data_IF_441951254982
#
_entry.id   IF_441951254982
#
_cell.length_a   1.000
_cell.length_b   1.000
_cell.length_c   1.000
_cell.angle_alpha   90.00
_cell.angle_beta   90.00
_cell.angle_gamma   90.00
#
_symmetry.space_group_name_H-M   'P 1'
#
loop_
_entity.id
_entity.type
_entity.pdbx_description
1 polymer ?
#
# COMPACT_ATOMS: atom_id res chain seq x y z
N UNK A 1 59.73 -30.16 5.86
CA UNK A 1 59.20 -28.75 7.02
C UNK A 1 58.06 -29.04 7.36
N UNK A 2 57.19 -29.86 8.49
CA UNK A 2 57.83 -30.16 9.58
C UNK A 2 57.98 -28.80 10.51
N UNK A 3 56.89 -28.68 11.64
CA UNK A 3 57.00 -28.11 12.75
C UNK A 3 56.02 -28.42 13.42
N UNK A 4 55.47 -29.35 13.96
CA UNK A 4 54.62 -29.41 15.23
C UNK A 4 55.08 -28.67 16.46
N UNK A 5 54.38 -27.61 17.65
CA UNK A 5 54.66 -27.75 18.65
C UNK A 5 53.75 -27.67 19.96
N UNK A 6 54.18 -28.07 20.80
CA UNK A 6 53.14 -28.73 21.92
C UNK A 6 53.66 -28.08 23.26
N UNK A 7 52.91 -27.89 24.59
CA UNK A 7 53.03 -27.86 25.55
C UNK A 7 51.72 -27.67 26.34
N UNK A 8 51.32 -28.45 27.31
CA UNK A 8 50.58 -28.45 28.51
C UNK A 8 51.61 -27.74 30.01
N UNK A 9 51.08 -27.13 31.01
CA UNK A 9 51.67 -27.26 32.30
C UNK A 9 50.60 -26.35 32.76
N UNK A 10 49.92 -26.41 33.65
CA UNK A 10 49.86 -27.52 35.73
C UNK A 10 50.01 -27.18 36.80
N UNK A 11 49.03 -26.68 37.40
CA UNK A 11 48.95 -27.06 38.44
C UNK A 11 49.84 -25.84 39.83
N UNK A 12 48.30 -25.17 40.45
CA UNK A 12 48.40 -25.73 42.22
C UNK A 12 47.34 -24.75 42.78
N UNK A 13 46.94 -25.71 43.84
CA UNK A 13 45.64 -24.95 44.56
C UNK A 13 46.04 -24.48 46.14
N UNK A 14 45.10 -23.74 46.72
CA UNK A 14 45.46 -23.51 48.16
C UNK A 14 43.86 -23.30 48.84
N UNK A 15 43.76 -24.10 49.45
CA UNK A 15 42.93 -24.50 50.53
C UNK A 15 42.97 -23.54 51.59
N UNK A 16 41.89 -23.09 52.48
CA UNK A 16 41.66 -22.69 54.37
C UNK A 16 40.75 -21.44 54.07
N UNK A 17 39.38 -21.39 54.92
CA UNK A 17 39.42 -22.31 56.24
C UNK A 17 37.95 -22.04 56.75
N UNK A 18 37.05 -22.77 57.35
CA UNK A 18 36.15 -22.63 57.51
C UNK A 18 36.07 -21.57 58.82
N UNK A 19 34.49 -20.96 59.10
CA UNK A 19 33.96 -20.82 60.27
C UNK A 19 32.51 -20.57 59.92
N UNK A 20 31.68 -21.41 61.23
CA UNK A 20 29.99 -21.61 61.31
C UNK A 20 29.75 -20.65 62.32
N UNK A 21 28.33 -20.71 61.32
CA UNK A 21 26.97 -20.49 61.98
C UNK A 21 26.94 -19.65 63.44
N UNK A 22 25.94 -18.40 63.61
CA UNK A 22 24.71 -19.13 64.08
C UNK A 22 23.00 -19.02 63.31
N UNK A 23 22.67 -19.73 63.46
CA UNK A 23 20.87 -19.53 63.23
C UNK A 23 20.36 -18.83 64.00
N UNK A 24 19.29 -17.69 63.24
CA UNK A 24 18.01 -16.60 63.97
C UNK A 24 16.88 -16.75 63.47
N UNK A 25 16.23 -16.84 63.94
CA UNK A 25 14.45 -16.80 63.29
C UNK A 25 13.99 -16.14 62.78
N UNK A 26 12.96 -16.74 61.75
CA UNK A 26 11.65 -16.06 60.71
C UNK A 26 11.24 -14.71 61.23
N UNK A 27 11.20 -13.82 60.73
CA UNK A 27 9.52 -13.29 60.40
C UNK A 27 8.88 -12.81 58.64
N UNK A 28 7.68 -12.95 58.99
CA UNK A 28 7.11 -12.81 57.30
C UNK A 28 6.72 -11.52 57.64
N UNK A 29 6.90 -10.71 56.59
CA UNK A 29 6.92 -8.92 56.58
C UNK A 29 6.73 -8.65 54.93
N UNK A 30 5.26 -8.65 54.25
CA UNK A 30 5.11 -7.87 53.05
C UNK A 30 6.35 -7.02 51.93
N UNK A 31 6.28 -7.56 50.79
CA UNK A 31 6.03 -6.84 49.88
C UNK A 31 5.91 -5.15 49.88
N UNK A 32 7.16 -5.00 49.09
CA UNK A 32 6.97 -3.10 48.41
C UNK A 32 7.97 -3.42 47.62
N UNK A 33 7.61 -4.37 46.54
CA UNK A 33 8.70 -4.20 45.08
C UNK A 33 7.90 -2.96 44.00
N UNK A 34 8.71 -1.63 44.93
CA UNK A 34 8.62 -0.43 43.51
C UNK A 34 8.85 -0.75 42.87
N UNK A 35 7.79 -1.22 41.49
CA UNK A 35 8.04 -1.16 39.85
C UNK A 35 8.54 -0.05 39.71
N UNK A 36 9.27 0.15 38.96
CA UNK A 36 10.38 1.29 38.29
C UNK A 36 9.72 1.11 36.99
N UNK A 37 8.42 1.13 36.55
CA UNK A 37 7.90 1.46 34.94
C UNK A 37 8.62 2.35 34.41
N UNK A 38 10.01 2.01 33.76
CA UNK A 38 9.98 2.85 32.41
C UNK A 38 9.58 3.27 31.84
N UNK A 39 8.75 4.31 31.01
CA UNK A 39 8.65 4.46 30.16
C UNK A 39 8.92 4.26 28.80
N UNK A 40 8.24 3.44 27.97
CA UNK A 40 8.55 3.20 26.54
C UNK A 40 8.50 4.12 26.18
N UNK A 41 8.69 4.58 25.41
CA UNK A 41 8.59 5.25 23.79
C UNK A 41 7.79 6.63 23.26
N UNK A 42 8.23 7.47 23.72
CA UNK A 42 7.76 8.75 23.07
C UNK A 42 8.89 8.44 21.52
N UNK A 43 8.46 7.99 20.48
CA UNK A 43 8.77 8.51 18.97
C UNK A 43 7.67 9.21 18.57
N UNK A 44 7.72 10.24 18.96
CA UNK A 44 7.74 11.71 17.96
C UNK A 44 8.63 11.67 16.54
N UNK A 45 8.91 10.47 15.59
CA UNK A 45 9.46 10.74 14.62
C UNK A 45 8.57 11.39 13.74
N UNK A 46 8.40 12.93 13.97
CA UNK A 46 7.98 14.37 13.29
C UNK A 46 9.44 14.33 12.12
N UNK A 47 9.70 13.42 11.09
CA UNK A 47 9.95 14.00 9.91
C UNK A 47 9.37 14.97 9.14
N UNK A 48 9.99 16.06 8.69
CA UNK A 48 9.28 16.47 7.72
C UNK A 48 9.05 15.75 6.61
N UNK A 49 8.07 14.92 5.91
CA UNK A 49 7.67 13.89 5.10
C UNK A 49 6.60 12.95 5.52
N UNK A 50 6.54 12.87 6.16
CA UNK A 50 5.46 11.82 7.20
C UNK A 50 4.04 12.45 5.81
N UNK A 51 3.91 11.55 4.52
CA UNK A 51 2.72 11.40 3.98
C UNK A 51 1.96 10.82 5.27
N UNK A 52 0.56 11.99 4.79
CA UNK A 52 -0.63 11.00 5.69
C UNK A 52 -0.34 9.74 5.27
N UNK A 53 -0.38 8.76 6.14
CA UNK A 53 -0.30 7.13 6.44
C UNK A 53 -2.27 7.14 6.21
N UNK A 54 -2.59 6.02 5.40
CA UNK A 54 -4.04 6.14 5.36
C UNK A 54 -4.30 5.58 6.18
N UNK A 55 -5.81 5.31 6.54
CA UNK A 55 -6.23 4.67 7.46
C UNK A 55 -6.35 3.80 8.15
N UNK A 56 -5.55 3.18 9.27
CA UNK A 56 -5.53 1.89 9.32
C UNK A 56 -6.15 1.34 9.89
N UNK A 57 -7.13 0.25 9.55
CA UNK A 57 -8.03 -0.69 9.88
C UNK A 57 -7.77 -2.41 9.83
N UNK A 58 -7.85 -3.55 11.10
CA UNK A 58 -7.78 -4.59 11.02
C UNK A 58 -5.82 -4.86 9.99
N UNK A 59 -5.18 -4.03 10.39
CA UNK A 59 -3.75 -4.06 9.83
C UNK A 59 -3.82 -4.27 8.05
N UNK A 60 -4.81 -3.62 7.56
CA UNK A 60 -5.15 -2.57 6.26
C UNK A 60 -4.70 -1.43 6.39
N UNK A 61 -3.75 -0.54 5.38
CA UNK A 61 -3.98 0.67 4.72
C UNK A 61 -4.80 1.18 4.09
N UNK A 62 -6.05 2.28 4.10
CA UNK A 62 -7.27 2.33 3.20
C UNK A 62 -7.20 3.83 2.80
N UNK A 63 -6.99 4.58 1.62
CA UNK A 63 -7.52 5.28 1.45
C UNK A 63 -8.98 5.41 1.17
N UNK A 64 -9.82 6.39 1.17
CA UNK A 64 -11.09 6.68 1.05
C UNK A 64 -11.25 8.17 0.02
N UNK A 65 -12.36 7.75 -1.09
CA UNK A 65 -12.24 8.71 -2.01
C UNK A 65 -13.52 9.48 -1.70
N UNK A 66 -13.70 10.57 -2.67
CA UNK A 66 -15.00 10.75 -2.59
C UNK A 66 -15.84 10.25 -3.34
N UNK A 67 -17.52 9.99 -3.43
CA UNK A 67 -18.45 9.28 -3.45
C UNK A 67 -19.36 9.72 -5.26
N UNK A 68 -18.48 10.58 -5.50
CA UNK A 68 -19.41 11.72 -6.66
C UNK A 68 -18.19 12.44 -7.76
N UNK A 69 -17.26 12.23 -7.71
CA UNK A 69 -16.48 12.42 -8.03
C UNK A 69 -15.65 12.13 -9.46
N UNK A 70 -16.70 10.44 -10.12
CA UNK A 70 -15.93 9.87 -11.07
C UNK A 70 -16.95 10.36 -12.29
N UNK A 71 -16.56 10.65 -13.11
CA UNK A 71 -17.45 10.85 -14.27
C UNK A 71 -17.78 9.86 -14.95
N UNK A 72 -19.10 9.88 -15.69
CA UNK A 72 -19.88 8.68 -16.15
C UNK A 72 -20.95 7.83 -15.37
N UNK A 73 -21.02 8.17 -14.23
CA UNK A 73 -22.07 7.71 -12.91
C UNK A 73 -21.43 6.71 -12.23
N UNK A 74 -21.87 6.52 -11.34
CA UNK A 74 -21.53 5.62 -10.38
C UNK A 74 -21.24 3.91 -10.71
N UNK A 75 -21.11 3.31 -11.88
CA UNK A 75 -19.94 2.12 -12.80
C UNK A 75 -19.02 2.38 -12.70
N UNK A 76 -18.09 3.70 -12.86
CA UNK A 76 -16.85 4.74 -12.89
C UNK A 76 -16.20 4.81 -11.54
N UNK A 77 -17.17 4.81 -10.59
CA UNK A 77 -16.35 5.57 -9.35
C UNK A 77 -15.90 4.74 -8.71
N UNK A 78 -14.65 5.24 -7.75
CA UNK A 78 -13.31 4.15 -7.39
C UNK A 78 -13.10 4.88 -5.64
N UNK A 79 -13.93 3.96 -4.94
CA UNK A 79 -14.41 4.39 -3.43
C UNK A 79 -13.28 4.55 -2.65
N UNK A 80 -12.74 3.09 -2.57
CA UNK A 80 -11.50 3.03 -1.89
C UNK A 80 -10.46 2.04 -2.48
N UNK A 81 -9.16 2.39 -2.04
CA UNK A 81 -7.82 1.77 -2.44
C UNK A 81 -7.26 0.98 -1.15
N UNK A 82 -6.91 0.04 -0.90
CA UNK A 82 -6.61 -0.42 0.66
C UNK A 82 -4.58 -1.40 0.41
N UNK A 83 -4.18 -1.44 0.98
CA UNK A 83 -2.84 -2.27 0.79
C UNK A 83 -2.76 -2.97 1.99
N UNK A 84 -2.22 -4.01 2.19
CA UNK A 84 -1.86 -4.80 3.41
C UNK A 84 -0.28 -5.50 2.95
N UNK A 85 0.56 -6.18 3.71
CA UNK A 85 1.48 -7.02 3.81
C UNK A 85 2.10 -8.10 4.95
N UNK A 86 1.59 -9.24 4.93
CA UNK A 86 2.26 -10.41 5.24
C UNK A 86 3.08 -10.75 4.44
N UNK A 87 4.48 -10.75 5.78
CA UNK A 87 5.81 -11.17 5.48
C UNK A 87 6.28 -10.56 3.85
N UNK A 88 6.52 -11.43 3.30
CA UNK A 88 7.10 -11.02 1.86
C UNK A 88 5.80 -10.81 1.17
N UNK A 89 4.75 -11.16 1.04
CA UNK A 89 3.48 -11.07 0.43
C UNK A 89 2.85 -9.53 0.65
N UNK A 90 2.15 -9.14 -0.67
CA UNK A 90 2.19 -7.14 -0.66
C UNK A 90 0.50 -7.70 -1.30
N UNK A 91 -0.48 -7.36 -0.82
CA UNK A 91 -1.80 -7.17 -0.94
C UNK A 91 -2.58 -5.98 -1.14
N UNK A 92 -3.32 -5.59 -2.57
CA UNK A 92 -3.81 -4.58 -2.67
C UNK A 92 -5.42 -5.41 -2.82
N UNK A 93 -6.29 -4.29 -2.77
CA UNK A 93 -8.05 -4.53 -2.30
C UNK A 93 -8.34 -2.76 -2.88
N UNK A 94 -9.32 -3.00 -4.22
CA UNK A 94 -10.37 -1.93 -4.56
C UNK A 94 -11.10 -2.40 -4.08
N UNK A 95 -12.30 -0.96 -3.82
CA UNK A 95 -13.88 -0.95 -3.54
C UNK A 95 -14.02 -0.07 -4.51
N UNK A 96 -15.21 -0.33 -6.07
CA UNK A 96 -15.94 0.38 -6.92
C UNK A 96 -17.15 0.42 -7.17
N UNK A 97 -17.52 1.07 -8.05
CA UNK A 97 -18.39 0.63 -9.25
C UNK A 97 -17.75 -0.18 -10.56
N UNK A 98 -16.81 0.19 -10.71
CA UNK A 98 -16.04 -0.33 -11.90
C UNK A 98 -15.71 -1.98 -11.49
N UNK A 99 -16.33 -2.87 -12.63
CA UNK A 99 -15.79 -4.29 -12.59
C UNK A 99 -15.04 -4.22 -12.88
N UNK A 100 -14.33 -5.53 -12.51
CA UNK A 100 -12.49 -6.32 -12.99
C UNK A 100 -12.62 -6.20 -14.50
N UNK A 101 -13.88 -6.63 -14.93
CA UNK A 101 -13.61 -7.01 -16.75
C UNK A 101 -14.14 -5.72 -17.32
N UNK A 102 -14.18 -4.46 -16.90
CA UNK A 102 -14.46 -2.60 -17.36
C UNK A 102 -16.06 -2.73 -17.68
N UNK A 103 -16.62 -1.53 -18.24
CA UNK A 103 -17.84 -1.33 -18.30
C UNK A 103 -18.28 -1.44 -20.15
N UNK A 104 -19.36 -2.08 -20.66
CA UNK A 104 -18.96 -1.87 -22.18
C UNK A 104 -19.33 -0.67 -22.75
N UNK A 105 -18.80 -0.18 -23.64
CA UNK A 105 -19.10 1.35 -24.30
C UNK A 105 -18.24 1.26 -25.54
N UNK A 106 -19.30 1.49 -26.47
CA UNK A 106 -18.81 1.29 -27.97
C UNK A 106 -18.04 2.89 -28.03
N UNK A 107 -17.47 2.83 -29.11
CA UNK A 107 -16.49 3.56 -29.81
C UNK A 107 -15.21 4.00 -28.91
N UNK A 108 -14.79 2.97 -27.78
CA UNK A 108 -13.80 2.62 -27.21
C UNK A 108 -12.66 1.67 -27.92
N UNK A 109 -11.60 1.66 -27.47
CA UNK A 109 -10.67 0.54 -28.12
C UNK A 109 -11.34 -1.18 -27.05
N UNK A 110 -11.27 -2.04 -27.56
CA UNK A 110 -11.87 -2.86 -26.73
C UNK A 110 -13.52 -3.05 -26.54
N UNK A 111 -14.25 -2.06 -27.04
CA UNK A 111 -15.49 -2.09 -26.54
C UNK A 111 -15.84 -1.76 -25.23
N UNK A 112 -14.79 -1.48 -24.45
CA UNK A 112 -14.47 -1.68 -22.94
C UNK A 112 -14.15 -0.49 -22.31
N UNK A 113 -14.44 0.03 -21.43
CA UNK A 113 -13.73 1.18 -20.59
C UNK A 113 -13.15 0.23 -19.22
N UNK A 114 -12.12 0.28 -19.08
CA UNK A 114 -11.22 -0.93 -18.04
C UNK A 114 -10.44 0.10 -16.59
N UNK A 115 -10.37 -0.55 -16.14
CA UNK A 115 -9.00 0.22 -14.88
C UNK A 115 -7.70 0.03 -15.79
N UNK A 116 -7.35 1.00 -15.37
CA UNK A 116 -5.91 1.18 -15.81
C UNK A 116 -5.00 0.55 -14.88
N UNK A 117 -3.56 0.74 -14.98
CA UNK A 117 -2.67 0.16 -14.15
C UNK A 117 -2.24 1.21 -12.53
N UNK A 118 -2.23 -0.11 -11.55
CA UNK A 118 -1.81 0.38 -10.67
C UNK A 118 -0.36 0.83 -10.24
N UNK A 119 0.14 1.68 -10.50
CA UNK A 119 1.26 2.48 -10.22
C UNK A 119 1.72 2.24 -8.62
N UNK A 120 3.11 1.82 -8.65
CA UNK A 120 3.54 1.75 -7.19
C UNK A 120 5.40 2.79 -7.79
N UNK A 121 4.98 4.17 -6.74
CA UNK A 121 6.00 5.22 -7.03
C UNK A 121 6.76 4.96 -5.90
N UNK A 122 7.59 4.79 -5.78
CA UNK A 122 8.69 4.45 -4.78
C UNK A 122 9.65 6.08 -5.08
N UNK A 123 10.39 6.32 -6.51
CA UNK A 123 10.73 7.55 -6.20
C UNK A 123 10.82 8.56 -4.90
N UNK A 124 11.40 9.58 -5.40
CA UNK A 124 11.55 11.01 -4.87
C UNK A 124 10.62 12.14 -5.20
N UNK A 125 10.68 11.64 -6.72
CA UNK A 125 9.40 12.60 -7.41
C UNK A 125 8.41 12.32 -7.43
N UNK A 126 7.23 13.55 -7.88
CA UNK A 126 5.89 13.67 -8.53
C UNK A 126 5.83 12.66 -9.87
N UNK A 127 5.00 12.23 -10.30
CA UNK A 127 4.24 11.41 -11.46
C UNK A 127 3.94 12.51 -12.54
N UNK A 128 4.55 13.70 -13.04
CA UNK A 128 4.00 15.42 -13.04
C UNK A 128 4.27 15.06 -14.90
N UNK A 129 5.06 14.08 -15.06
CA UNK A 129 5.41 13.79 -16.64
C UNK A 129 5.44 12.64 -17.25
N UNK A 130 5.34 12.57 -18.40
CA UNK A 130 5.41 10.86 -19.01
C UNK A 130 7.17 10.34 -18.52
N UNK A 131 7.84 11.39 -18.86
CA UNK A 131 9.18 10.82 -18.70
C UNK A 131 9.72 10.05 -17.34
N UNK A 132 9.22 10.85 -15.90
CA UNK A 132 9.56 10.28 -14.79
C UNK A 132 8.90 8.72 -14.69
N UNK A 133 7.66 8.24 -15.27
CA UNK A 133 7.39 6.75 -15.15
C UNK A 133 8.71 5.71 -15.56
N UNK A 134 9.24 5.76 -16.74
CA UNK A 134 10.67 5.52 -16.94
C UNK A 134 11.65 5.27 -15.37
N UNK A 135 11.44 6.08 -14.52
CA UNK A 135 12.15 5.31 -13.31
C UNK A 135 12.57 4.35 -12.86
N UNK A 136 13.49 3.84 -12.21
CA UNK A 136 13.23 2.23 -12.26
C UNK A 136 13.16 1.87 -11.12
N UNK A 137 12.63 2.83 -9.83
CA UNK A 137 11.83 2.89 -8.64
C UNK A 137 10.54 3.59 -9.09
N UNK A 138 9.80 3.08 -10.47
CA UNK A 138 8.41 3.56 -10.24
C UNK A 138 8.23 1.86 -11.42
N UNK A 139 7.06 1.25 -10.91
CA UNK A 139 6.66 0.03 -11.20
C UNK A 139 5.04 0.37 -11.45
N UNK A 140 4.63 -0.93 -12.18
CA UNK A 140 3.18 -1.18 -12.48
C UNK A 140 2.40 -2.19 -12.28
N UNK A 141 1.39 -2.50 -11.60
CA UNK A 141 0.63 -3.68 -11.34
C UNK A 141 -0.69 -3.87 -13.18
N UNK A 142 -0.41 -4.38 -13.81
CA UNK A 142 -1.74 -4.83 -14.55
C UNK A 142 -2.15 -5.75 -14.15
N UNK A 143 -3.55 -5.61 -13.78
CA UNK A 143 -4.65 -6.39 -12.82
C UNK A 143 -5.81 -6.97 -13.11
N UNK A 144 -5.56 -6.43 -14.93
CA UNK A 144 -7.10 -6.76 -15.49
C UNK A 144 -6.29 -6.98 -16.83
N UNK A 145 -7.39 -7.98 -17.48
CA UNK A 145 -6.71 -8.55 -18.95
C UNK A 145 -7.61 -7.45 -20.01
N UNK A 146 -8.93 -6.62 -18.92
CA UNK A 146 -9.45 -5.68 -20.04
C UNK A 146 -9.11 -4.68 -20.63
N UNK A 147 -8.09 -3.92 -19.30
CA UNK A 147 -7.44 -2.25 -20.07
C UNK A 147 -6.23 -3.05 -21.51
N UNK A 148 -6.19 -1.88 -21.98
CA UNK A 148 -5.81 -2.12 -23.52
C UNK A 148 -4.57 -1.26 -23.53
N UNK A 149 -3.71 -1.33 -22.35
CA UNK A 149 -2.20 -1.74 -22.17
C UNK A 149 -1.90 -2.70 -22.92
N UNK A 150 -0.36 -2.30 -23.42
CA UNK A 150 1.11 -3.14 -23.86
C UNK A 150 0.17 -3.86 -25.12
N UNK A 151 -0.61 -3.25 -25.92
CA UNK A 151 -0.84 -3.35 -27.04
C UNK A 151 -2.03 -4.23 -27.38
N UNK A 152 -2.80 -4.78 -25.83
CA UNK A 152 -3.85 -5.84 -25.69
C UNK A 152 -5.34 -5.31 -26.83
N UNK A 153 -5.67 -5.83 -27.74
CA UNK A 153 -6.56 -5.70 -28.59
C UNK A 153 -7.23 -7.42 -28.40
N UNK A 154 -8.08 -7.19 -28.51
CA UNK A 154 -9.16 -8.05 -28.29
C UNK A 154 -8.94 -9.46 -27.63
N UNK A 155 -8.57 -8.96 -26.25
CA UNK A 155 -7.44 -10.21 -25.03
C UNK A 155 -6.06 -10.32 -26.02
N UNK A 156 -5.16 -9.80 -26.89
CA UNK A 156 -4.57 -10.25 -27.63
C UNK A 156 -3.44 -10.53 -26.35
N UNK A 157 -3.32 -10.23 -25.29
CA UNK A 157 -2.15 -9.98 -24.54
C UNK A 157 -2.90 -10.07 -23.41
N UNK A 158 -2.74 -11.28 -22.93
CA UNK A 158 -3.67 -11.76 -21.40
C UNK A 158 -2.59 -11.73 -20.01
N UNK A 159 -1.25 -10.95 -19.89
CA UNK A 159 -0.36 -10.92 -19.27
C UNK A 159 -0.94 -10.76 -18.41
N UNK A 160 -0.81 -10.48 -17.04
CA UNK A 160 -1.30 -9.89 -16.10
C UNK A 160 0.08 -10.01 -14.78
N UNK A 161 0.24 -9.07 -14.01
CA UNK A 161 1.48 -9.13 -13.21
C UNK A 161 2.23 -7.52 -13.21
N UNK A 162 3.40 -7.94 -12.21
CA UNK A 162 4.38 -6.53 -12.36
C UNK A 162 5.25 -6.05 -13.42
N UNK A 163 5.15 -4.96 -13.89
CA UNK A 163 6.20 -4.32 -14.53
C UNK A 163 7.12 -3.26 -14.02
N UNK A 164 8.27 -2.67 -14.31
CA UNK A 164 9.10 -1.98 -14.25
C UNK A 164 9.70 -1.46 -15.93
N UNK A 165 10.28 -0.71 -15.81
CA UNK A 165 11.01 0.26 -16.78
C UNK A 165 9.79 0.95 -17.96
N UNK A 166 8.95 1.11 -17.16
CA UNK A 166 7.48 1.84 -18.02
C UNK A 166 7.73 2.90 -19.16
N UNK A 167 7.16 2.55 -20.29
CA UNK A 167 6.93 3.79 -20.70
C UNK A 167 5.35 4.05 -21.11
N UNK A 168 4.61 5.03 -20.18
CA UNK A 168 3.22 4.83 -20.30
C UNK A 168 2.35 5.49 -21.22
N UNK A 169 0.69 5.68 -21.48
CA UNK A 169 0.27 6.23 -22.27
C UNK A 169 -0.78 6.45 -22.19
N UNK A 170 -1.81 7.94 -22.68
CA UNK A 170 -3.09 7.92 -22.50
C UNK A 170 -3.55 7.29 -23.99
N UNK A 171 -3.90 6.43 -24.24
CA UNK A 171 -5.10 5.79 -24.99
C UNK A 171 -6.57 6.23 -25.18
N UNK A 172 -7.07 7.53 -24.37
CA UNK A 172 -8.00 8.04 -24.53
C UNK A 172 -8.45 9.30 -24.80
N UNK A 173 -9.63 9.58 -25.56
CA UNK A 173 -9.53 11.25 -26.02
C UNK A 173 -10.83 11.42 -26.26
N UNK A 174 -11.35 12.53 -26.24
CA UNK A 174 -12.69 13.09 -26.67
C UNK A 174 -13.63 12.32 -28.07
N UNK A 175 -14.68 12.22 -27.44
CA UNK A 175 -15.62 12.07 -26.51
C UNK A 175 -15.91 11.41 -25.20
N UNK A 176 -14.89 10.29 -24.96
CA UNK A 176 -15.38 9.29 -24.46
C UNK A 176 -14.34 9.22 -22.70
N UNK A 177 -13.16 10.09 -22.96
CA UNK A 177 -12.50 10.34 -21.63
C UNK A 177 -11.99 11.96 -21.66
N UNK A 178 -10.60 11.99 -21.00
CA UNK A 178 -9.94 13.25 -20.57
C UNK A 178 -8.91 13.18 -21.32
N UNK A 179 -8.43 14.49 -21.75
CA UNK A 179 -6.89 14.00 -22.82
C UNK A 179 -6.19 14.90 -21.63
N UNK A 180 -6.56 15.56 -20.20
CA UNK A 180 -5.36 16.17 -19.36
C UNK A 180 -6.11 15.83 -17.86
N UNK A 181 -5.73 16.18 -16.62
CA UNK A 181 -6.00 16.24 -15.49
C UNK A 181 -6.64 17.77 -15.43
N UNK A 182 -6.74 18.79 -16.01
CA UNK A 182 -7.04 20.18 -15.94
C UNK A 182 -8.92 19.67 -16.85
N UNK A 183 -8.53 19.13 -17.89
CA UNK A 183 -9.92 18.86 -18.63
C UNK A 183 -11.17 18.54 -17.89
N UNK A 184 -10.79 17.13 -16.90
CA UNK A 184 -11.41 16.49 -15.79
C UNK A 184 -11.68 17.14 -15.02
N UNK A 185 -11.36 18.14 -14.75
CA UNK A 185 -11.47 19.22 -13.62
C UNK A 185 -12.39 20.56 -14.20
N UNK A 186 -12.18 20.90 -15.24
CA UNK A 186 -12.97 22.10 -16.50
C UNK A 186 -14.39 21.19 -16.80
N UNK A 187 -14.74 19.95 -16.40
CA UNK A 187 -16.10 19.18 -16.48
C UNK A 187 -16.39 19.28 -15.06
N UNK A 188 -15.95 19.49 -13.90
CA UNK A 188 -16.76 19.53 -12.93
C UNK A 188 -16.52 18.53 -11.62
N UNK A 189 -15.48 17.68 -11.87
CA UNK A 189 -14.88 16.75 -11.20
C UNK A 189 -13.93 16.74 -10.47
N UNK A 190 -13.16 17.73 -10.18
CA UNK A 190 -12.28 18.29 -9.07
C UNK A 190 -13.35 18.57 -7.40
N UNK A 191 -12.48 18.24 -6.76
CA UNK A 191 -13.17 18.06 -5.07
C UNK A 191 -11.75 19.07 -4.15
N UNK A 192 -12.36 19.62 -3.46
CA UNK A 192 -11.85 20.17 -1.98
C UNK A 192 -11.47 18.84 -1.44
N UNK A 193 -12.32 18.16 -0.82
CA UNK A 193 -11.63 17.19 0.24
C UNK A 193 -12.12 15.65 -0.50
N UNK A 194 -10.90 14.75 -0.41
CA UNK A 194 -10.93 13.13 -0.91
C UNK A 194 -11.24 13.70 -2.52
N UNK A 195 -10.04 14.01 -2.94
CA UNK A 195 -10.07 14.05 -4.79
C UNK A 195 -10.09 13.15 -5.45
N UNK A 196 -8.74 12.29 -4.86
CA UNK A 196 -8.16 10.88 -5.28
C UNK A 196 -7.57 10.18 -4.02
N UNK A 197 -8.18 9.93 -3.24
CA UNK A 197 -7.79 9.00 -1.59
C UNK A 197 -6.91 10.10 -0.77
N UNK A 198 -6.07 9.51 -0.91
CA UNK A 198 -4.74 10.02 0.39
C UNK A 198 -4.27 11.32 -0.92
N UNK A 199 -4.44 11.51 -2.24
CA UNK A 199 -4.15 12.97 -2.32
C UNK A 199 -5.67 13.30 -2.42
N UNK A 200 -5.71 14.13 -1.55
CA UNK A 200 -7.38 14.16 -1.08
C UNK A 200 -7.65 15.88 -1.43
N UNK A 201 -6.74 16.88 -1.95
CA UNK A 201 -7.65 17.91 -2.54
C UNK A 201 -7.50 17.47 -3.83
N UNK A 202 -7.79 18.31 -5.01
CA UNK A 202 -7.23 18.77 -6.20
C UNK A 202 -5.77 19.52 -6.48
N UNK A 203 -5.60 19.88 -5.39
CA UNK A 203 -4.16 20.60 -5.32
C UNK A 203 -3.28 19.38 -5.11
N UNK A 204 -3.18 18.59 -4.18
CA UNK A 204 -2.17 17.65 -3.78
C UNK A 204 -2.28 16.61 -4.88
N UNK A 205 -3.71 16.25 -5.94
CA UNK A 205 -3.52 15.42 -7.11
C UNK A 205 -2.67 16.30 -8.56
N UNK A 206 -2.95 17.52 -8.39
CA UNK A 206 -1.97 18.66 -9.41
C UNK A 206 -0.59 18.21 -9.02
N UNK A 207 -0.10 18.77 -7.79
CA UNK A 207 1.35 18.48 -7.61
C UNK A 207 1.71 17.45 -7.96
N UNK A 208 0.85 16.02 -7.34
CA UNK A 208 1.28 14.83 -8.01
C UNK A 208 1.38 14.20 -9.39
N UNK A 209 0.34 14.68 -9.91
CA UNK A 209 0.30 14.08 -11.49
C UNK A 209 0.41 15.52 -12.55
N UNK A 210 0.48 16.64 -11.97
CA UNK A 210 0.68 17.48 -12.95
C UNK A 210 -0.56 17.97 -13.35
N UNK A 211 -0.68 18.85 -14.26
CA UNK A 211 -2.36 19.38 -14.95
C UNK A 211 -1.98 18.95 -16.42
N UNK A 212 -1.19 18.24 -16.70
CA UNK A 212 -1.08 17.79 -17.73
C UNK A 212 -1.88 16.76 -18.45
N UNK A 213 -1.38 15.71 -19.23
CA UNK A 213 -1.97 14.09 -19.53
C UNK A 213 -1.83 13.56 -18.54
N UNK A 214 -2.74 12.32 -18.11
CA UNK A 214 -2.95 11.47 -17.40
C UNK A 214 -2.34 10.01 -17.96
N UNK A 215 -2.01 9.50 -17.69
CA UNK A 215 -1.25 7.91 -17.73
C UNK A 215 -1.97 6.97 -16.97
N UNK A 216 -2.91 6.43 -17.75
CA UNK A 216 -3.92 5.09 -17.09
C UNK A 216 -2.84 3.80 -17.25
N UNK A 217 -2.37 4.14 -18.77
CA UNK A 217 -2.15 3.01 -19.65
C UNK A 217 -0.70 2.86 -19.89
N UNK A 218 -0.10 1.30 -19.61
CA UNK A 218 1.12 1.27 -19.87
C UNK A 218 1.41 0.56 -21.32
N UNK A 219 2.04 1.73 -22.32
CA UNK A 219 1.98 1.33 -23.64
C UNK A 219 3.44 -0.07 -23.83
N UNK A 220 4.71 -0.20 -22.90
CA UNK A 220 5.67 -0.92 -22.83
C UNK A 220 5.89 -0.98 -21.40
N UNK A 221 6.48 -2.24 -21.17
CA UNK A 221 7.61 -2.61 -19.55
C UNK A 221 7.99 -3.57 -19.65
N UNK A 222 8.49 -4.20 -18.67
CA UNK A 222 9.79 -5.21 -18.98
C UNK A 222 9.13 -5.78 -17.74
N UNK A 223 8.03 -7.21 -18.03
CA UNK A 223 7.42 -7.85 -16.83
C UNK A 223 8.70 -8.58 -15.71
N UNK A 224 8.43 -8.09 -14.47
CA UNK A 224 9.24 -8.42 -13.04
C UNK A 224 8.69 -10.34 -12.95
N UNK A 225 6.93 -10.29 -12.65
CA UNK A 225 6.72 -11.50 -11.99
C UNK A 225 5.30 -11.43 -12.36
N UNK A 226 4.33 -12.62 -11.95
CA UNK A 226 2.84 -12.61 -12.15
C UNK A 226 1.85 -12.33 -10.61
N UNK A 227 1.28 -11.85 -10.53
CA UNK A 227 -0.32 -11.44 -9.98
C UNK A 227 -0.37 -12.97 -9.17
N UNK A 228 -1.87 -12.80 -8.07
CA UNK A 228 -2.87 -14.18 -7.84
C UNK A 228 -3.81 -13.04 -7.79
N UNK A 229 -4.90 -13.10 -8.28
CA UNK A 229 -6.20 -12.30 -8.32
C UNK A 229 -6.58 -12.83 -6.95
N UNK A 230 -7.50 -12.31 -6.15
CA UNK A 230 -8.42 -12.25 -5.02
C UNK A 230 -9.76 -11.49 -5.60
N UNK A 231 -10.75 -12.55 -5.08
CA UNK A 231 -12.09 -11.98 -4.75
C UNK A 231 -12.54 -11.23 -3.51
N UNK A 232 -13.68 -11.12 -3.07
CA UNK A 232 -14.14 -10.52 -2.18
C UNK A 232 -14.10 -11.29 -0.67
N UNK A 233 -14.54 -12.57 -0.78
CA UNK A 233 -13.98 -13.19 0.17
C UNK A 233 -12.78 -13.70 0.52
N UNK A 234 -11.94 -14.26 -0.53
CA UNK A 234 -10.60 -14.21 -0.20
C UNK A 234 -9.77 -13.41 0.75
N UNK A 235 -10.15 -12.11 0.07
CA UNK A 235 -10.01 -10.70 0.63
C UNK A 235 -10.62 -10.43 2.01
N UNK A 236 -11.32 -10.52 2.53
CA UNK A 236 -12.46 -10.96 3.68
C UNK A 236 -11.87 -11.53 5.13
N UNK A 237 -11.44 -12.84 4.28
CA UNK A 237 -10.33 -14.03 5.14
C UNK A 237 -9.15 -13.03 5.31
N UNK A 238 -8.54 -12.15 4.38
CA UNK A 238 -7.39 -11.55 4.98
C UNK A 238 -7.78 -10.06 6.16
N UNK A 239 -9.12 -10.36 6.51
CA UNK A 239 -9.43 -9.33 7.55
C UNK A 239 -9.61 -7.74 6.85
N UNK A 240 -9.67 -7.64 5.36
CA UNK A 240 -10.43 -6.34 4.38
C UNK A 240 -11.92 -6.22 5.00
N UNK A 241 -12.09 -4.67 5.24
CA UNK A 241 -13.18 -4.33 5.81
C UNK A 241 -13.47 -2.87 5.11
N UNK A 242 -13.98 -2.53 4.61
CA UNK A 242 -14.37 -1.52 3.60
C UNK A 242 -15.32 -0.65 4.11
N UNK A 243 -16.18 -1.65 4.83
CA UNK A 243 -17.18 -1.10 5.05
C UNK A 243 -17.20 -0.33 6.67
N UNK A 244 -16.35 -0.49 7.30
CA UNK A 244 -15.70 0.04 8.30
C UNK A 244 -15.64 1.56 7.97
N UNK A 245 -15.52 2.02 6.39
CA UNK A 245 -15.50 3.80 6.36
C UNK A 245 -16.57 3.96 5.64
N UNK A 246 -17.73 4.74 6.42
CA UNK A 246 -18.71 5.33 5.35
C UNK A 246 -18.10 5.74 4.05
N UNK A 247 -19.34 5.20 3.33
CA UNK A 247 -19.17 5.60 1.46
C UNK A 247 -17.58 4.85 1.07
N UNK A 248 -16.86 3.90 1.38
CA UNK A 248 -15.57 3.01 1.20
C UNK A 248 -15.91 1.89 0.33
N UNK A 249 -17.34 1.30 0.40
CA UNK A 249 -17.63 0.23 0.33
C UNK A 249 -18.63 0.32 -1.36
N UNK A 250 -18.02 -0.14 -2.62
CA UNK A 250 -19.13 -0.07 -3.91
C UNK A 250 -19.60 -1.47 -3.76
N UNK A 251 -20.16 -1.43 -5.69
CA UNK A 251 -20.91 -2.60 -5.91
C UNK A 251 -19.97 -3.98 -6.14
N UNK A 252 -18.35 -3.33 -6.72
CA UNK A 252 -17.45 -4.50 -6.79
C UNK A 252 -16.34 -4.30 -6.04
N UNK A 253 -15.63 -5.64 -5.62
CA UNK A 253 -14.23 -5.53 -4.82
C UNK A 253 -13.88 -7.00 -4.97
N UNK A 254 -12.55 -6.29 -5.55
CA UNK A 254 -11.38 -7.65 -6.18
C UNK A 254 -9.99 -7.07 -5.31
N UNK A 255 -9.22 -7.83 -5.48
CA UNK A 255 -8.01 -7.41 -5.49
C UNK A 255 -7.04 -8.49 -5.89
N UNK A 256 -5.31 -8.32 -5.39
CA UNK A 256 -4.30 -8.96 -6.14
C UNK A 256 -3.29 -9.19 -4.59
N UNK A 257 -2.72 -10.33 -5.12
CA UNK A 257 -1.60 -10.06 -4.19
C UNK A 257 -0.08 -10.65 -5.16
N UNK A 258 1.15 -10.23 -4.84
CA UNK A 258 2.79 -10.02 -5.48
C UNK A 258 3.49 -10.52 -3.91
N UNK A 259 4.67 -10.75 -4.85
CA UNK A 259 6.13 -10.72 -3.89
C UNK A 259 6.48 -9.49 -3.95
N UNK A 260 6.13 -8.66 -2.13
CA UNK A 260 6.77 -7.07 -2.24
C UNK A 260 8.30 -7.48 -1.96
N UNK A 261 8.94 -9.02 -1.83
CA UNK A 261 10.66 -8.59 -2.13
C UNK A 261 11.16 -8.25 -3.55
N UNK A 262 10.09 -8.29 -4.60
CA UNK A 262 10.47 -7.53 -6.08
C UNK A 262 10.27 -6.39 -6.25
N UNK A 263 9.72 -5.51 -5.41
CA UNK A 263 9.83 -3.85 -4.90
C UNK A 263 11.03 -3.77 -3.85
N UNK A 264 11.28 -1.84 -3.92
CA UNK A 264 12.24 -1.22 -3.55
C UNK A 264 11.75 -1.49 -1.97
N UNK A 265 12.59 -1.43 -0.83
CA UNK A 265 11.87 -1.35 0.65
C UNK A 265 11.79 0.56 0.53
N UNK A 266 10.82 0.57 1.56
CA UNK A 266 10.31 2.10 1.72
C UNK A 266 8.78 2.46 1.78
N UNK A 267 8.25 3.61 2.51
CA UNK A 267 7.57 4.44 1.57
C UNK A 267 7.27 4.36 0.34
N UNK A 268 6.15 4.12 -0.19
CA UNK A 268 5.42 4.28 -1.69
C UNK A 268 4.32 5.14 -2.03
N UNK A 269 3.72 5.82 -2.55
CA UNK A 269 2.49 5.63 -3.52
C UNK A 269 2.38 4.99 -4.15
N UNK A 270 0.82 4.37 -4.16
CA UNK A 270 -0.25 3.37 -5.08
C UNK A 270 -1.06 4.27 -5.66
N UNK A 271 -1.20 4.33 -6.92
CA UNK A 271 -2.70 4.79 -7.13
C UNK A 271 -2.89 4.33 -8.76
N UNK A 272 -3.89 4.27 -9.39
CA UNK A 272 -4.05 4.57 -10.91
C UNK A 272 -5.54 5.20 -11.29
N UNK A 273 -5.87 5.28 -12.81
CA UNK A 273 -7.00 6.15 -12.98
C UNK A 273 -7.68 4.52 -13.79
N UNK A 274 -8.81 4.89 -14.55
CA UNK A 274 -9.29 3.93 -15.34
C UNK A 274 -9.00 4.48 -16.60
N UNK A 275 -9.28 3.93 -17.18
CA UNK A 275 -8.52 4.07 -18.62
C UNK A 275 -8.92 5.11 -19.52
N UNK A 276 -10.30 5.52 -19.19
CA UNK A 276 -10.85 6.71 -20.01
C UNK A 276 -10.76 7.93 -18.60
N UNK A 277 -9.99 8.06 -17.90
CA UNK A 277 -10.11 8.78 -16.68
C UNK A 277 -10.86 9.22 -16.28
N UNK A 278 -12.24 8.46 -16.22
CA UNK A 278 -13.06 8.65 -15.64
C UNK A 278 -13.34 8.64 -14.09
N UNK A 279 -12.15 8.18 -13.18
CA UNK A 279 -12.12 8.55 -12.10
C UNK A 279 -10.24 8.13 -11.70
N UNK A 280 -10.09 8.38 -10.79
CA UNK A 280 -8.87 7.12 -10.15
C UNK A 280 -8.62 7.71 -8.51
N UNK A 281 -7.77 7.09 -7.78
CA UNK A 281 -7.57 6.69 -6.62
C UNK A 281 -6.04 7.05 -6.31
N UNK A 282 -5.88 7.28 -5.17
CA UNK A 282 -4.22 7.05 -4.78
C UNK A 282 -4.40 6.67 -3.19
N UNK A 283 -3.11 6.22 -2.65
CA UNK A 283 -2.73 5.65 -1.29
C UNK A 283 -1.62 5.96 -1.28
N UNK A 284 -1.23 6.48 0.25
CA UNK A 284 0.08 6.52 0.50
C UNK A 284 0.17 5.28 1.65
N UNK A 285 1.41 4.55 0.82
CA UNK A 285 1.85 3.27 1.82
C UNK A 285 3.57 4.07 2.49
N UNK A 286 3.08 3.94 3.90
CA UNK A 286 4.41 3.69 4.80
C UNK A 286 5.24 2.67 4.98
N UNK A 287 6.26 2.74 5.58
CA UNK A 287 7.07 1.74 5.42
C UNK A 287 6.97 0.95 6.63
N UNK A 288 7.00 -0.63 6.09
CA UNK A 288 6.52 -2.05 6.68
C UNK A 288 6.70 -1.56 8.36
N UNK A 289 7.72 -1.21 8.73
CA UNK A 289 7.86 -1.10 9.81
C UNK A 289 6.96 0.09 11.10
N UNK A 290 6.39 1.01 10.12
CA UNK A 290 5.29 1.97 10.72
C UNK A 290 3.60 1.14 10.84
N UNK A 291 3.90 0.36 9.75
CA UNK A 291 2.34 -0.83 9.67
C UNK A 291 2.25 -1.66 10.80
N UNK A 292 3.65 -2.60 11.12
CA UNK A 292 3.84 -3.35 12.00
C UNK A 292 3.34 -2.48 13.72
N UNK A 293 4.00 -1.21 13.94
CA UNK A 293 3.81 -0.17 15.05
C UNK A 293 2.19 0.14 15.28
N UNK A 294 1.81 0.47 14.35
CA UNK A 294 0.36 1.16 14.51
C UNK A 294 -1.02 0.07 14.58
N UNK A 295 -0.22 -1.12 14.50
CA UNK A 295 -1.47 -2.33 14.39
C UNK A 295 -1.28 -2.89 15.64
N UNK A 296 0.00 -3.09 16.36
CA UNK A 296 0.00 -3.41 17.46
C UNK A 296 -0.11 -2.54 18.75
N UNK A 297 -0.22 -1.17 18.94
CA UNK A 297 -0.44 -0.02 19.72
C UNK A 297 -2.06 -0.33 19.81
N UNK A 298 -3.11 -0.94 19.03
CA UNK A 298 -4.54 -0.84 18.97
C UNK A 298 -5.13 -2.18 19.80
N UNK A 299 -3.93 -3.19 19.72
CA UNK A 299 -4.51 -4.41 20.80
C UNK A 299 -3.77 -3.93 21.98
N UNK A 300 -2.77 -3.42 22.46
CA UNK A 300 -2.55 -2.70 23.65
C UNK A 300 -3.96 -2.13 24.98
N UNK A 301 -4.46 -1.60 23.97
CA UNK A 301 -5.40 -0.68 24.83
C UNK A 301 -6.57 -1.44 24.83
N UNK A 302 -7.23 -2.63 24.16
CA UNK A 302 -7.96 -3.66 23.92
C UNK A 302 -8.08 -4.23 25.46
N UNK A 303 -7.16 -5.11 25.58
CA UNK A 303 -6.51 -5.94 26.95
C UNK A 303 -6.81 -4.80 28.48
N UNK A 304 -6.42 -3.38 28.16
CA UNK A 304 -6.51 -3.01 29.56
C UNK A 304 -8.17 -2.01 29.56
N UNK A 305 -9.01 -2.73 29.29
CA UNK A 305 -10.02 -2.12 29.63
C UNK A 305 -11.54 -3.81 30.00
N UNK A 306 -10.37 -4.80 30.29
CA UNK A 306 -11.03 -5.58 30.87
C UNK A 306 -11.02 -6.27 32.04
N UNK A 307 -10.09 -5.17 32.54
CA UNK A 307 -9.21 -5.18 33.85
C UNK A 307 -10.05 -4.03 34.61
N UNK A 308 -11.10 -3.96 34.55
CA UNK A 308 -11.80 -2.91 35.81
C UNK A 308 -13.52 -3.42 36.38
#
# INVERSE_FOLDING_TARGET
MEKTFCKTLGVKATTSQSASLPAARASAGKRFARAVFCSLVTLAMTTPGASHAGQIWNGWNYAIDSNSDGSGGSGYEELSLAYHQQGSTGYFAISGGMPLAGVPHSGVLNETIAPGELYLNFSSHNLDTQAKYSDPDVFAIRFTSANDSLGNVSGSNPTLGLFKNLTVTNLTGAPYGYTSLQQYYDYGFGRTVGAMGDLNTTTDVTNYFGNGTMYPNVATGTFVEGISSLDAIQLAALGLDFAHFPGALGGEVYGFSFDRSKLPTGAFRAHFFEECINDGIALNVPEPGTLALLSSSLAGIAFRRRRQ
#
